data_IF_337686709805
#
_entry.id   IF_337686709805
#
_cell.length_a   1.000
_cell.length_b   1.000
_cell.length_c   1.000
_cell.angle_alpha   90.00
_cell.angle_beta   90.00
_cell.angle_gamma   90.00
#
_symmetry.space_group_name_H-M   'P 1'
#
loop_
_entity.id
_entity.type
_entity.pdbx_description
1 polymer ?
#
# COMPACT_ATOMS: atom_id res chain seq x y z
N UNK A 1 24.47 -43.48 -53.09
CA UNK A 1 22.81 -43.34 -52.20
C UNK A 1 23.03 -43.31 -50.78
N UNK A 2 23.76 -43.92 -49.97
CA UNK A 2 23.25 -43.92 -48.45
C UNK A 2 24.01 -42.28 -48.03
N UNK A 3 24.80 -41.79 -48.38
CA UNK A 3 25.89 -41.32 -48.13
C UNK A 3 25.01 -39.41 -48.54
N UNK A 4 24.05 -39.31 -49.68
CA UNK A 4 23.59 -38.27 -49.72
C UNK A 4 22.03 -37.84 -49.09
N UNK A 5 21.56 -39.44 -48.65
CA UNK A 5 20.42 -39.39 -47.31
C UNK A 5 20.95 -38.51 -46.41
N UNK A 6 22.02 -39.22 -45.98
CA UNK A 6 22.68 -38.79 -44.86
C UNK A 6 22.61 -37.14 -44.11
N UNK A 7 23.36 -37.00 -45.22
CA UNK A 7 23.64 -35.23 -45.05
C UNK A 7 22.24 -34.50 -45.67
N UNK A 8 21.03 -34.60 -46.59
CA UNK A 8 20.25 -34.09 -47.05
C UNK A 8 18.99 -33.95 -45.46
N UNK A 9 19.16 -35.29 -44.29
CA UNK A 9 18.21 -35.29 -43.39
C UNK A 9 19.12 -34.31 -42.27
N UNK A 10 20.74 -34.94 -42.11
CA UNK A 10 21.46 -33.70 -41.19
C UNK A 10 21.33 -31.91 -41.19
N UNK A 11 20.66 -31.46 -42.85
CA UNK A 11 20.88 -30.20 -43.23
C UNK A 11 19.30 -30.12 -43.21
N UNK A 12 18.54 -30.87 -42.97
CA UNK A 12 16.58 -30.26 -42.63
C UNK A 12 16.62 -30.25 -40.86
N UNK A 13 17.70 -31.43 -40.29
CA UNK A 13 17.42 -31.15 -38.85
C UNK A 13 18.25 -30.28 -37.73
N UNK A 14 19.09 -29.69 -38.47
CA UNK A 14 19.31 -28.64 -37.92
C UNK A 14 18.84 -27.14 -38.56
N UNK A 15 18.25 -27.27 -40.33
CA UNK A 15 16.92 -26.14 -40.58
C UNK A 15 16.02 -26.07 -39.62
N UNK A 16 15.41 -27.39 -39.46
CA UNK A 16 14.53 -27.03 -38.47
C UNK A 16 14.76 -26.36 -37.15
N UNK A 17 15.55 -26.93 -36.72
CA UNK A 17 16.27 -26.61 -35.26
C UNK A 17 16.46 -25.01 -35.08
N UNK A 18 17.50 -24.56 -35.62
CA UNK A 18 16.90 -22.84 -36.20
C UNK A 18 15.96 -22.03 -35.74
N UNK A 19 14.66 -22.47 -36.48
CA UNK A 19 13.78 -22.44 -37.14
C UNK A 19 12.87 -22.48 -36.61
N UNK A 20 12.78 -22.94 -35.23
CA UNK A 20 11.86 -23.33 -34.22
C UNK A 20 12.56 -22.73 -32.47
N UNK A 21 13.89 -22.01 -32.88
CA UNK A 21 14.24 -21.43 -31.60
C UNK A 21 13.84 -19.82 -31.47
N UNK A 22 13.27 -18.93 -32.52
CA UNK A 22 12.91 -17.79 -32.31
C UNK A 22 11.71 -17.25 -31.02
N UNK A 23 11.61 -18.47 -30.16
CA UNK A 23 10.80 -18.22 -28.68
C UNK A 23 11.21 -18.36 -27.86
N UNK A 24 12.59 -17.72 -27.22
CA UNK A 24 12.60 -17.52 -26.14
C UNK A 24 11.84 -16.61 -25.42
N UNK A 25 10.73 -17.94 -25.11
CA UNK A 25 9.77 -17.43 -23.95
C UNK A 25 9.89 -16.04 -23.05
N UNK A 26 10.14 -14.81 -23.19
CA UNK A 26 9.75 -13.96 -22.17
C UNK A 26 8.73 -14.34 -21.63
N UNK A 27 8.30 -14.92 -19.91
CA UNK A 27 7.45 -15.11 -19.41
C UNK A 27 6.43 -14.16 -19.42
N UNK A 28 5.36 -14.17 -19.80
CA UNK A 28 4.36 -13.19 -20.19
C UNK A 28 4.18 -12.42 -18.91
N UNK A 29 4.67 -10.88 -19.15
CA UNK A 29 4.75 -9.76 -18.72
C UNK A 29 3.62 -9.41 -17.82
N UNK A 30 2.41 -10.23 -18.19
CA UNK A 30 1.27 -10.30 -17.54
C UNK A 30 1.38 -10.61 -16.12
N UNK A 31 2.66 -11.31 -15.56
CA UNK A 31 2.59 -11.75 -14.23
C UNK A 31 3.89 -11.14 -13.36
N UNK A 32 4.50 -9.91 -13.94
CA UNK A 32 5.35 -8.97 -13.16
C UNK A 32 3.80 -8.01 -12.83
N UNK A 33 3.01 -7.50 -13.36
CA UNK A 33 1.88 -6.61 -13.27
C UNK A 33 1.06 -7.20 -11.97
N UNK A 34 1.23 -8.68 -12.06
CA UNK A 34 -0.37 -8.78 -11.01
C UNK A 34 0.49 -8.81 -9.48
N UNK A 35 1.76 -8.69 -9.04
CA UNK A 35 2.91 -8.93 -8.01
C UNK A 35 3.41 -7.01 -7.39
N UNK A 36 3.13 -6.26 -8.63
CA UNK A 36 2.95 -4.92 -8.51
C UNK A 36 1.66 -3.99 -8.93
N UNK A 37 0.86 -3.94 -8.50
CA UNK A 37 -0.33 -3.71 -8.96
C UNK A 37 -0.38 -2.43 -9.96
N UNK A 38 -0.53 -2.28 -11.09
CA UNK A 38 -0.72 -2.17 -12.34
C UNK A 38 0.08 -0.23 -12.37
N UNK A 39 1.11 -0.25 -12.06
CA UNK A 39 2.18 0.85 -11.84
C UNK A 39 2.14 1.07 -13.93
N UNK A 40 1.74 2.36 -14.33
CA UNK A 40 2.41 2.66 -15.33
C UNK A 40 2.78 4.06 -15.22
N UNK A 41 3.97 4.80 -16.11
CA UNK A 41 4.94 5.07 -15.90
C UNK A 41 4.57 6.60 -16.57
N UNK A 42 3.38 6.84 -16.42
CA UNK A 42 2.21 8.14 -16.71
C UNK A 42 1.68 8.17 -14.68
N UNK A 43 1.76 7.77 -14.14
CA UNK A 43 1.37 7.64 -13.03
C UNK A 43 2.41 8.29 -12.01
N UNK A 44 1.85 9.67 -11.07
CA UNK A 44 2.62 10.05 -10.87
C UNK A 44 3.94 9.42 -10.05
N UNK A 45 4.45 9.67 -9.05
CA UNK A 45 5.51 8.71 -8.57
C UNK A 45 4.81 8.25 -7.32
N UNK A 46 4.73 6.86 -7.15
CA UNK A 46 3.71 6.40 -6.16
C UNK A 46 3.83 6.85 -4.82
N UNK A 47 3.43 7.66 -4.13
CA UNK A 47 3.32 8.34 -3.53
C UNK A 47 3.06 6.61 -2.47
N UNK A 48 3.29 6.36 -1.26
CA UNK A 48 3.33 5.18 -0.41
C UNK A 48 1.31 5.97 0.32
N UNK A 49 0.78 6.74 -0.77
CA UNK A 49 -1.19 7.15 -0.38
C UNK A 49 -1.83 5.68 -0.53
N UNK A 50 -1.78 4.72 0.62
CA UNK A 50 -2.73 3.31 0.98
C UNK A 50 -3.04 2.80 -0.25
N UNK A 51 -2.02 1.95 -0.19
CA UNK A 51 -2.23 0.39 -0.67
C UNK A 51 -3.24 0.10 0.82
N UNK A 52 -4.26 0.27 0.24
CA UNK A 52 -5.89 -0.13 0.77
C UNK A 52 -5.97 -1.09 0.98
N UNK A 53 -5.27 -2.12 2.06
CA UNK A 53 -5.51 -3.60 2.17
C UNK A 53 -4.74 -3.51 4.11
N UNK A 54 -5.28 -4.94 4.40
CA UNK A 54 -4.72 -5.37 5.61
C UNK A 54 -2.88 -5.98 5.31
N UNK A 55 -2.41 -4.86 5.80
CA UNK A 55 -1.00 -4.86 5.72
C UNK A 55 -0.63 -4.66 7.29
N UNK A 56 0.44 -5.97 7.82
CA UNK A 56 0.41 -6.11 9.09
C UNK A 56 1.82 -5.15 9.18
N UNK A 57 1.76 -4.23 10.25
CA UNK A 57 2.60 -3.47 10.48
C UNK A 57 2.91 -1.56 9.81
N UNK A 58 1.66 -1.77 8.97
CA UNK A 58 1.22 -0.41 8.74
C UNK A 58 0.22 -0.03 9.59
N UNK A 59 -0.12 1.79 10.00
CA UNK A 59 -1.16 2.18 10.45
C UNK A 59 -2.39 2.26 9.82
N UNK A 60 -3.28 1.69 9.76
CA UNK A 60 -4.44 1.23 8.96
C UNK A 60 -4.66 3.00 8.49
N UNK A 61 -6.07 2.92 7.21
CA UNK A 61 -6.37 4.31 7.00
C UNK A 61 -7.38 5.17 7.96
N UNK A 62 -7.03 6.33 7.85
CA UNK A 62 -7.74 7.07 8.92
C UNK A 62 -9.29 7.03 8.96
N UNK A 63 -10.47 7.04 9.25
CA UNK A 63 -11.58 6.68 8.91
C UNK A 63 -12.02 8.03 8.93
N UNK A 64 -11.72 9.32 10.34
CA UNK A 64 -12.50 10.59 10.28
C UNK A 64 -11.19 11.45 10.50
N UNK A 65 -11.71 12.33 9.79
CA UNK A 65 -10.53 14.10 10.16
C UNK A 65 -9.93 14.44 11.17
N UNK A 66 -9.43 15.01 11.54
CA UNK A 66 -8.77 15.41 13.07
C UNK A 66 -8.54 14.28 14.12
N UNK A 67 -8.79 12.68 13.99
CA UNK A 67 -8.47 12.13 14.93
C UNK A 67 -7.22 11.54 15.19
N UNK A 68 -6.42 12.08 16.07
CA UNK A 68 -5.17 11.03 16.56
C UNK A 68 -4.84 9.22 16.76
N UNK A 69 -4.22 8.63 16.05
CA UNK A 69 -4.40 7.72 16.83
C UNK A 69 -3.62 6.93 17.69
N UNK A 70 -3.90 6.30 18.62
CA UNK A 70 -3.59 5.39 19.65
C UNK A 70 -3.16 4.17 19.47
N UNK A 71 -1.84 3.57 20.36
CA UNK A 71 -2.25 1.77 20.42
C UNK A 71 -3.03 1.71 21.72
N UNK A 72 -3.91 0.87 21.75
CA UNK A 72 -4.55 0.11 22.73
C UNK A 72 -4.23 -0.81 23.53
N UNK A 73 -2.90 -1.57 23.08
CA UNK A 73 -2.39 -2.86 23.70
C UNK A 73 -2.80 -3.94 22.58
N UNK A 74 -3.19 -4.01 21.57
CA UNK A 74 -3.82 -4.95 20.63
C UNK A 74 -3.63 -4.26 19.25
N UNK A 75 -4.33 -3.30 18.49
CA UNK A 75 -4.01 -2.27 17.61
C UNK A 75 -3.96 -1.33 17.89
N UNK A 76 -3.65 -0.46 16.55
CA UNK A 76 -4.09 0.82 16.35
C UNK A 76 -5.52 1.68 16.09
N UNK A 77 -5.84 2.20 17.03
CA UNK A 77 -7.05 2.72 17.23
C UNK A 77 -7.35 3.89 16.36
N UNK A 78 -7.49 3.91 14.75
CA UNK A 78 -7.81 5.18 14.24
C UNK A 78 -9.06 5.81 13.91
N UNK A 79 -10.04 5.73 15.14
CA UNK A 79 -11.38 6.29 14.65
C UNK A 79 -12.13 6.69 16.12
N UNK A 80 -10.91 6.68 16.71
CA UNK A 80 -11.52 7.21 18.68
C UNK A 80 -11.19 8.89 18.76
N UNK A 81 -12.00 9.80 18.95
CA UNK A 81 -12.05 11.07 19.64
C UNK A 81 -11.58 11.62 20.51
N UNK A 82 -10.65 10.52 21.29
CA UNK A 82 -10.47 11.49 22.42
C UNK A 82 -9.34 12.58 22.84
N UNK A 83 -8.44 12.44 21.64
CA UNK A 83 -7.59 14.05 20.95
C UNK A 83 -7.72 13.67 19.47
N UNK A 84 -8.70 15.13 19.61
CA UNK A 84 -8.85 16.08 17.89
C UNK A 84 -7.63 16.79 17.88
N UNK A 85 -7.08 17.02 16.15
CA UNK A 85 -6.17 17.69 15.98
C UNK A 85 -6.91 17.94 14.47
N UNK A 86 -6.92 19.24 14.77
CA UNK A 86 -7.57 20.03 12.67
C UNK A 86 -6.56 20.78 12.42
N UNK A 87 -5.33 20.46 12.91
CA UNK A 87 -4.16 21.86 12.73
C UNK A 87 -4.33 22.94 13.12
N UNK A 88 -4.77 23.17 13.85
CA UNK A 88 -5.09 24.91 14.36
C UNK A 88 -5.24 24.41 16.14
N UNK A 89 -6.61 23.87 16.48
CA UNK A 89 -6.45 23.67 17.32
C UNK A 89 -6.53 22.05 17.88
N UNK A 90 -6.14 21.59 19.01
CA UNK A 90 -5.98 20.20 19.84
C UNK A 90 -7.29 20.45 20.80
N UNK A 91 -8.43 19.34 20.73
CA UNK A 91 -9.33 19.05 21.16
C UNK A 91 -8.62 17.78 22.05
N UNK A 92 -9.34 17.85 23.40
CA UNK A 92 -9.36 16.17 24.72
C UNK A 92 -10.77 16.09 24.62
N UNK A 93 -11.23 14.87 24.22
CA UNK A 93 -12.24 14.69 24.74
C UNK A 93 -13.41 15.48 23.99
N UNK A 94 -13.17 16.45 22.96
CA UNK A 94 -14.42 17.27 22.00
C UNK A 94 -13.23 17.13 20.98
N UNK A 95 -14.43 17.14 19.62
CA UNK A 95 -13.98 17.34 18.59
C UNK A 95 -14.60 19.19 17.91
N UNK A 96 -14.85 20.19 18.64
CA UNK A 96 -15.57 21.28 18.51
C UNK A 96 -14.34 21.78 19.29
N UNK A 97 -13.03 22.03 19.22
CA UNK A 97 -12.26 23.12 20.65
C UNK A 97 -12.09 24.48 20.29
N UNK A 98 -13.04 25.05 21.34
CA UNK A 98 -13.23 26.40 20.96
C UNK A 98 -11.91 27.38 21.16
N UNK A 99 -11.03 26.61 21.48
CA UNK A 99 -9.48 27.39 21.78
C UNK A 99 -8.34 26.56 21.11
N UNK A 100 -7.28 27.43 21.16
CA UNK A 100 -6.28 26.42 20.98
C UNK A 100 -5.85 25.07 21.54
N UNK A 101 -6.11 25.18 22.87
CA UNK A 101 -6.43 23.46 23.30
C UNK A 101 -7.76 24.20 23.70
N UNK A 102 -8.30 22.81 23.79
CA UNK A 102 -9.83 22.62 24.90
C UNK A 102 -9.68 21.23 25.13
N UNK A 103 -10.22 21.40 26.70
CA UNK A 103 -9.90 20.13 27.88
C UNK A 103 -11.59 19.60 27.84
N UNK A 104 -12.58 18.86 27.36
CA UNK A 104 -13.80 18.62 27.77
C UNK A 104 -13.64 18.00 29.39
N UNK A 105 -13.79 18.61 30.01
CA UNK A 105 -14.08 18.12 31.49
C UNK A 105 -15.34 17.71 31.73
N UNK A 106 -15.42 16.18 32.18
CA UNK A 106 -16.46 15.60 33.06
C UNK A 106 -16.17 16.01 34.22
N UNK A 107 -17.13 16.97 35.10
CA UNK A 107 -17.25 17.70 36.27
C UNK A 107 -17.57 16.67 36.99
N UNK A 108 -17.22 15.45 37.50
CA UNK A 108 -17.46 14.58 38.70
C UNK A 108 -16.56 15.14 39.64
N UNK A 109 -15.55 16.13 39.66
CA UNK A 109 -14.91 16.43 40.67
C UNK A 109 -14.13 18.13 40.29
N UNK A 110 -14.83 19.03 40.38
CA UNK A 110 -13.90 20.20 40.56
C UNK A 110 -13.14 20.84 41.81
N UNK A 111 -11.57 20.14 41.30
CA UNK A 111 -10.77 20.83 41.77
C UNK A 111 -9.98 21.38 40.67
N UNK A 112 -10.38 22.21 40.37
CA UNK A 112 -9.58 23.14 39.28
C UNK A 112 -8.44 23.81 39.76
N UNK A 113 -7.26 22.72 38.68
CA UNK A 113 -5.68 23.23 39.46
C UNK A 113 -5.55 24.49 38.74
N UNK A 114 -5.99 25.68 39.84
CA UNK A 114 -5.05 27.23 39.40
C UNK A 114 -4.13 27.50 39.42
N UNK A 115 -3.36 27.59 38.07
CA UNK A 115 -2.37 27.74 38.09
C UNK A 115 -1.94 29.54 37.53
#
# INVERSE_FOLDING_TARGET
MKRIILTIVFCLIFVFSFLQYTVFQIPDSRKVQAAIGGMTTTDAPPTIRGASGTFTGLLPDGAFAGVTPYWNGAAWVVTSGNIFNNGGSVGIGTTEPAYLLDVYTNTAAEEGISG
#
